data_IF_906679846746
#
_entry.id   IF_906679846746
#
_cell.length_a   1.000
_cell.length_b   1.000
_cell.length_c   1.000
_cell.angle_alpha   90.00
_cell.angle_beta   90.00
_cell.angle_gamma   90.00
#
_symmetry.space_group_name_H-M   'P 1'
#
loop_
_entity.id
_entity.type
_entity.pdbx_description
1 polymer ?
#
# COMPACT_ATOMS: atom_id res chain seq x y z
N UNK A 1 -28.58 -11.43 -16.23
CA UNK A 1 -27.43 -10.78 -15.60
C UNK A 1 -26.00 -10.96 -16.91
N UNK A 2 -25.60 -9.78 -17.06
CA UNK A 2 -24.06 -9.53 -17.73
C UNK A 2 -22.78 -9.97 -17.16
N UNK A 3 -22.58 -11.39 -17.35
CA UNK A 3 -20.99 -11.61 -16.51
C UNK A 3 -19.82 -10.83 -16.43
N UNK A 4 -19.97 -9.70 -18.17
CA UNK A 4 -18.92 -9.26 -17.98
C UNK A 4 -18.85 -7.57 -16.95
N UNK A 5 -20.37 -7.41 -16.58
CA UNK A 5 -20.47 -6.32 -15.18
C UNK A 5 -20.09 -6.88 -14.24
N UNK A 6 -20.39 -7.94 -14.00
CA UNK A 6 -19.66 -8.85 -12.98
C UNK A 6 -18.23 -9.09 -12.70
N UNK A 7 -17.53 -9.66 -13.94
CA UNK A 7 -15.69 -9.76 -13.70
C UNK A 7 -15.37 -7.77 -14.01
N UNK A 8 -15.79 -7.34 -14.55
CA UNK A 8 -15.75 -5.52 -14.19
C UNK A 8 -15.99 -5.69 -12.42
N UNK A 9 -16.67 -5.40 -11.94
CA UNK A 9 -16.77 -5.28 -10.62
C UNK A 9 -15.99 -6.07 -9.45
N UNK A 10 -15.53 -7.08 -9.71
CA UNK A 10 -15.03 -7.92 -8.78
C UNK A 10 -13.59 -7.41 -9.17
N UNK A 11 -12.65 -7.10 -10.27
CA UNK A 11 -11.54 -5.97 -9.98
C UNK A 11 -11.63 -4.98 -9.87
N UNK A 12 -12.60 -4.23 -9.68
CA UNK A 12 -12.43 -3.06 -8.83
C UNK A 12 -12.74 -3.13 -7.64
N UNK A 13 -13.19 -4.44 -6.92
CA UNK A 13 -12.69 -4.82 -5.20
C UNK A 13 -11.56 -4.92 -5.46
N UNK A 14 -10.93 -6.16 -6.22
CA UNK A 14 -9.77 -6.51 -6.20
C UNK A 14 -8.32 -5.07 -6.11
N UNK A 15 -8.93 -4.46 -6.78
CA UNK A 15 -7.82 -3.25 -6.72
C UNK A 15 -8.05 -2.35 -5.81
N UNK A 16 -9.20 -1.93 -5.16
CA UNK A 16 -9.67 -1.53 -3.47
C UNK A 16 -9.08 -1.71 -2.53
N UNK A 17 -8.97 -3.33 -2.23
CA UNK A 17 -8.63 -4.40 -2.05
C UNK A 17 -6.85 -4.32 -1.70
N UNK A 18 -6.31 -4.56 -2.30
CA UNK A 18 -5.05 -4.23 -2.36
C UNK A 18 -4.02 -3.13 -1.94
N UNK A 19 -5.10 -1.90 -2.39
CA UNK A 19 -4.62 -0.32 -1.59
C UNK A 19 -4.92 -0.69 -0.19
N UNK A 20 -6.02 -0.70 -0.05
CA UNK A 20 -6.45 -1.02 1.57
C UNK A 20 -5.23 -2.15 2.36
N UNK A 21 -5.07 -3.01 1.73
CA UNK A 21 -3.81 -4.15 2.37
C UNK A 21 -2.63 -3.17 2.10
N UNK A 22 -2.00 -2.96 1.86
CA UNK A 22 -0.62 -1.31 1.37
C UNK A 22 -1.08 -0.61 2.67
N UNK A 23 -2.21 -0.37 2.49
CA UNK A 23 -2.49 1.02 3.85
C UNK A 23 -2.15 0.42 4.91
N UNK A 24 -2.85 -0.67 5.42
CA UNK A 24 -2.82 -1.41 6.75
C UNK A 24 -1.46 -1.48 7.20
N UNK A 25 -0.74 -2.62 6.15
CA UNK A 25 0.72 -2.32 6.27
C UNK A 25 1.62 -1.35 6.82
N UNK A 26 1.25 -0.37 5.90
CA UNK A 26 2.01 0.93 5.88
C UNK A 26 1.55 1.87 7.63
N UNK A 27 0.45 1.57 7.85
CA UNK A 27 0.06 1.95 9.32
C UNK A 27 0.31 1.17 10.32
N UNK A 28 1.02 -0.25 9.73
CA UNK A 28 1.24 -1.35 11.02
C UNK A 28 2.76 -0.80 11.54
N UNK A 29 4.08 -0.83 10.06
CA UNK A 29 5.24 -0.42 10.09
C UNK A 29 4.77 1.15 10.75
N UNK A 30 4.12 2.12 10.73
CA UNK A 30 4.43 3.19 10.95
C UNK A 30 4.33 3.12 12.85
N UNK A 31 3.01 2.82 13.43
CA UNK A 31 2.64 2.34 14.51
C UNK A 31 4.05 1.36 15.35
N UNK A 32 4.58 0.47 14.53
CA UNK A 32 5.66 0.21 15.44
C UNK A 32 7.05 0.74 15.14
N UNK A 33 7.56 1.72 14.23
CA UNK A 33 8.39 2.62 14.57
C UNK A 33 8.60 3.64 15.14
N UNK A 34 7.10 4.09 15.65
CA UNK A 34 6.60 5.18 16.26
C UNK A 34 7.02 4.63 18.09
N UNK A 35 7.11 3.67 18.06
CA UNK A 35 7.48 2.92 19.47
C UNK A 35 9.18 3.14 19.64
N UNK A 36 9.78 3.04 18.82
CA UNK A 36 11.23 3.67 19.04
C UNK A 36 11.81 4.82 19.57
N UNK A 37 10.76 5.72 19.32
CA UNK A 37 10.44 7.35 19.55
C UNK A 37 9.73 7.70 20.56
N UNK A 38 8.70 7.43 21.19
CA UNK A 38 7.55 7.54 22.04
C UNK A 38 7.85 6.97 23.30
N UNK A 39 7.53 7.86 24.79
CA UNK A 39 8.26 7.57 26.13
C UNK A 39 7.26 5.87 26.56
N UNK A 40 7.73 4.92 27.12
CA UNK A 40 7.09 3.48 28.05
C UNK A 40 5.81 3.67 28.08
N UNK A 41 5.36 5.13 28.35
CA UNK A 41 4.07 5.10 28.74
C UNK A 41 2.49 5.14 28.04
N UNK A 42 3.31 4.59 26.10
CA UNK A 42 2.52 4.92 25.25
C UNK A 42 3.01 3.58 24.50
N UNK A 43 3.65 2.89 25.03
CA UNK A 43 4.12 1.81 24.06
C UNK A 43 2.96 0.54 24.06
N UNK A 44 2.12 0.58 25.42
CA UNK A 44 1.19 -0.24 25.43
C UNK A 44 0.18 -0.07 24.06
N UNK A 45 -0.27 1.19 24.16
CA UNK A 45 -1.42 1.60 23.00
C UNK A 45 -0.93 1.13 21.92
N UNK A 46 0.37 1.66 21.33
CA UNK A 46 0.64 1.20 20.05
C UNK A 46 1.36 0.03 19.54
N UNK A 47 1.04 -0.97 20.72
CA UNK A 47 1.04 -2.46 20.98
C UNK A 47 0.10 -2.93 20.31
N UNK A 48 -1.37 -2.45 20.60
CA UNK A 48 -3.08 -2.87 20.64
C UNK A 48 -2.62 -2.24 18.96
N UNK A 49 -3.00 -0.87 18.92
CA UNK A 49 -2.61 -0.43 17.47
C UNK A 49 -1.68 -1.25 16.02
N UNK A 50 -0.82 -1.33 16.44
CA UNK A 50 0.30 -2.19 15.37
C UNK A 50 -0.55 -3.68 15.46
N UNK A 51 -1.02 -4.41 16.21
CA UNK A 51 -1.89 -5.87 16.24
C UNK A 51 -2.95 -5.47 16.06
N UNK A 52 -3.92 -4.47 15.83
CA UNK A 52 -5.25 -4.23 15.33
C UNK A 52 -5.16 -4.09 13.88
N UNK A 53 -4.26 -3.22 13.53
CA UNK A 53 -3.44 -2.92 12.09
C UNK A 53 -3.12 -4.23 10.76
N UNK A 54 -2.43 -5.40 12.25
CA UNK A 54 -1.60 -6.25 11.42
C UNK A 54 -2.62 -7.34 11.14
N UNK A 55 -3.85 -7.65 11.98
CA UNK A 55 -4.96 -8.19 11.85
C UNK A 55 -5.88 -8.00 10.97
N UNK A 56 -6.47 -6.54 10.38
CA UNK A 56 -6.86 -5.70 9.60
C UNK A 56 -6.15 -5.94 7.88
N UNK A 57 -5.19 -6.29 7.98
CA UNK A 57 -3.84 -6.54 6.65
C UNK A 57 -4.49 -7.70 6.72
N UNK A 58 -3.98 -8.64 7.77
CA UNK A 58 -4.13 -10.53 7.20
C UNK A 58 -6.30 -10.55 6.39
N UNK A 59 -7.00 -10.43 7.14
CA UNK A 59 -8.59 -10.37 6.84
C UNK A 59 -8.67 -9.50 5.79
N UNK A 60 -7.76 -8.66 5.33
CA UNK A 60 -7.92 -7.69 4.00
C UNK A 60 -7.06 -8.73 2.69
N UNK A 61 -6.25 -9.54 3.23
CA UNK A 61 -5.39 -10.27 2.81
C UNK A 61 -6.36 -11.53 2.49
N UNK A 62 -6.95 -12.01 3.04
CA UNK A 62 -7.88 -13.34 2.93
C UNK A 62 -9.13 -13.10 1.68
N UNK A 63 -9.97 -11.61 2.32
CA UNK A 63 -10.63 -10.84 1.35
C UNK A 63 -10.66 -11.08 -0.01
N UNK A 64 -8.81 -10.67 -0.48
CA UNK A 64 -8.05 -10.60 -1.69
C UNK A 64 -8.13 -12.39 -2.38
N UNK A 65 -7.63 -12.85 -1.83
CA UNK A 65 -7.21 -14.27 -2.10
C UNK A 65 -8.69 -15.14 -2.68
N UNK A 66 -9.78 -14.22 -1.84
CA UNK A 66 -11.42 -14.90 -1.79
C UNK A 66 -11.52 -14.32 -3.17
N UNK A 67 -12.11 -13.06 -3.35
CA UNK A 67 -11.96 -12.34 -5.16
C UNK A 67 -11.55 -12.58 -5.96
N UNK A 68 -9.82 -13.36 -6.10
CA UNK A 68 -9.17 -13.84 -7.31
C UNK A 68 -9.64 -15.09 -7.44
N UNK A 69 -9.99 -16.04 -6.26
CA UNK A 69 -10.58 -17.71 -6.66
C UNK A 69 -11.96 -17.36 -7.12
N UNK A 70 -13.11 -16.30 -7.21
CA UNK A 70 -13.80 -15.55 -7.23
C UNK A 70 -14.30 -15.66 -9.20
N UNK A 71 -12.54 -14.60 -9.44
CA UNK A 71 -12.46 -13.79 -10.60
C UNK A 71 -12.12 -15.35 -11.49
N UNK A 72 -11.03 -16.37 -10.88
CA UNK A 72 -10.43 -17.26 -11.91
C UNK A 72 -11.71 -18.40 -11.81
N UNK A 73 -12.81 -18.74 -11.52
CA UNK A 73 -13.93 -19.26 -11.77
C UNK A 73 -15.04 -19.05 -13.08
N UNK A 74 -14.44 -17.29 -12.78
CA UNK A 74 -15.85 -16.49 -13.87
C UNK A 74 -15.19 -16.87 -15.39
N UNK A 75 -14.32 -17.16 -15.54
CA UNK A 75 -13.54 -17.55 -16.84
C UNK A 75 -12.82 -16.17 -18.01
N UNK A 76 -12.15 -16.50 -18.75
CA UNK A 76 -11.11 -15.54 -19.60
C UNK A 76 -11.90 -15.10 -20.55
N UNK A 77 -12.93 -14.45 -20.67
CA UNK A 77 -12.82 -13.61 -22.11
C UNK A 77 -12.81 -12.23 -21.75
N UNK A 78 -12.35 -11.10 -22.49
CA UNK A 78 -11.61 -10.08 -21.86
C UNK A 78 -11.25 -9.21 -20.75
N UNK A 79 -10.28 -10.02 -20.25
CA UNK A 79 -9.37 -9.43 -18.91
C UNK A 79 -7.89 -8.98 -19.67
N UNK A 80 -7.64 -8.77 -20.57
CA UNK A 80 -6.43 -8.68 -21.40
C UNK A 80 -6.02 -7.54 -21.01
N UNK A 81 -7.08 -6.26 -21.60
CA UNK A 81 -6.52 -4.35 -21.37
C UNK A 81 -6.75 -4.29 -19.75
N UNK A 82 -7.76 -4.81 -19.14
CA UNK A 82 -7.94 -4.43 -17.76
C UNK A 82 -6.32 -5.18 -17.16
N UNK A 83 -6.05 -6.07 -17.01
CA UNK A 83 -4.66 -6.60 -16.57
C UNK A 83 -3.52 -5.81 -16.90
N UNK A 84 -3.44 -5.11 -17.89
CA UNK A 84 -2.29 -4.53 -18.48
C UNK A 84 -2.68 -3.35 -17.28
N UNK A 85 -3.48 -2.63 -17.58
CA UNK A 85 -3.73 -1.23 -16.49
C UNK A 85 -3.38 -1.04 -15.36
N UNK A 86 -3.59 -2.66 -14.70
CA UNK A 86 -2.82 -2.50 -13.29
C UNK A 86 -2.03 -2.73 -12.85
N UNK A 87 -1.22 -3.70 -13.72
CA UNK A 87 0.06 -4.12 -13.91
C UNK A 87 1.19 -2.53 -14.12
N UNK A 88 0.19 -1.42 -15.00
CA UNK A 88 0.83 -0.43 -15.10
C UNK A 88 0.81 1.02 -13.94
N UNK A 89 -0.28 0.90 -13.13
CA UNK A 89 -0.56 1.44 -12.07
C UNK A 89 0.37 0.97 -11.25
N UNK A 90 0.37 -0.27 -11.10
CA UNK A 90 1.21 -0.64 -9.90
C UNK A 90 3.08 -0.40 -10.21
N UNK A 91 3.42 -0.52 -11.00
CA UNK A 91 4.65 -0.46 -11.68
C UNK A 91 5.48 0.73 -11.65
N UNK A 92 4.00 2.30 -12.01
CA UNK A 92 4.44 3.36 -11.86
C UNK A 92 4.29 3.67 -10.50
N UNK A 93 3.34 3.74 -9.46
CA UNK A 93 3.41 3.34 -7.67
C UNK A 93 4.76 3.20 -7.40
N UNK A 94 5.03 1.97 -8.27
CA UNK A 94 6.45 1.16 -7.64
C UNK A 94 7.29 2.42 -7.81
N UNK A 95 7.97 2.39 -8.77
CA UNK A 95 8.64 3.74 -9.47
C UNK A 95 8.48 5.01 -8.34
N UNK A 96 7.60 5.31 -8.18
CA UNK A 96 7.29 6.57 -7.49
C UNK A 96 7.70 6.63 -5.82
N UNK A 97 6.84 5.54 -5.75
CA UNK A 97 7.22 5.08 -3.92
C UNK A 97 8.52 4.74 -4.00
N UNK A 98 9.54 4.20 -5.01
CA UNK A 98 10.81 3.57 -4.57
C UNK A 98 12.00 4.84 -4.61
N UNK A 99 11.66 5.84 -5.91
CA UNK A 99 12.03 7.44 -5.78
C UNK A 99 12.15 8.59 -4.40
N UNK A 100 10.73 8.37 -4.27
CA UNK A 100 10.82 9.22 -2.99
C UNK A 100 10.93 8.74 -1.79
N UNK A 101 11.02 7.03 -1.37
CA UNK A 101 11.82 6.70 -0.07
C UNK A 101 13.10 6.87 -0.59
N UNK A 102 13.77 7.01 -2.00
CA UNK A 102 15.42 7.43 -1.53
C UNK A 102 15.07 8.65 -1.02
N UNK A 103 14.77 9.81 -1.37
CA UNK A 103 14.95 11.14 -1.03
C UNK A 103 14.26 11.00 0.65
N UNK A 104 13.33 10.36 0.97
CA UNK A 104 13.44 10.04 2.55
C UNK A 104 14.15 9.64 3.03
N UNK A 105 14.76 8.54 2.67
CA UNK A 105 16.22 7.93 3.59
C UNK A 105 17.09 9.07 3.16
N UNK A 106 17.52 10.05 2.43
CA UNK A 106 18.81 10.91 2.78
C UNK A 106 18.08 12.20 3.16
N UNK A 107 17.32 12.16 3.67
CA UNK A 107 16.56 13.05 4.79
C UNK A 107 16.55 12.35 5.96
N UNK A 108 16.54 11.22 6.35
CA UNK A 108 16.26 10.16 7.59
C UNK A 108 17.40 10.14 7.97
N UNK A 109 18.56 10.36 7.25
CA UNK A 109 20.12 10.52 7.65
C UNK A 109 20.18 11.66 8.73
N UNK A 110 19.55 12.93 8.43
CA UNK A 110 19.42 13.83 9.34
C UNK A 110 19.02 13.75 10.51
N UNK A 111 18.32 12.78 11.33
CA UNK A 111 17.44 12.66 12.13
C UNK A 111 18.20 11.18 13.01
N UNK A 112 18.77 10.31 12.40
CA UNK A 112 19.11 9.25 12.94
C UNK A 112 20.00 9.33 14.40
N UNK A 113 20.98 10.84 13.87
CA UNK A 113 21.61 10.50 15.38
C UNK A 113 20.91 11.13 16.55
N UNK A 114 19.87 11.31 16.52
CA UNK A 114 18.35 11.24 17.85
C UNK A 114 18.21 10.08 18.25
N UNK A 115 18.40 9.44 18.28
CA UNK A 115 17.49 7.80 18.53
C UNK A 115 18.94 6.89 18.76
N UNK A 116 18.53 6.22 19.87
CA UNK A 116 19.58 4.80 20.50
C UNK A 116 20.03 4.36 19.42
N UNK A 117 21.25 4.16 19.23
CA UNK A 117 22.63 3.49 18.24
C UNK A 117 21.90 2.11 18.31
N UNK A 118 21.69 1.37 19.26
CA UNK A 118 20.64 -0.15 19.70
C UNK A 118 19.41 -0.29 18.35
N UNK A 119 18.83 0.76 18.30
CA UNK A 119 17.45 0.99 18.04
C UNK A 119 17.41 1.75 16.43
N UNK A 120 18.03 2.06 15.64
CA UNK A 120 18.57 3.13 14.91
C UNK A 120 18.26 2.04 13.59
N UNK A 121 19.03 0.86 13.89
CA UNK A 121 18.41 0.01 12.56
C UNK A 121 16.50 -0.42 12.52
N UNK A 122 16.41 -0.83 13.31
CA UNK A 122 15.33 -1.32 13.00
C UNK A 122 14.08 0.07 13.11
N UNK A 123 14.18 1.29 13.90
CA UNK A 123 13.82 2.32 13.04
C UNK A 123 13.87 2.64 11.50
N UNK A 124 14.95 2.41 11.35
CA UNK A 124 15.40 3.26 9.98
C UNK A 124 14.13 2.34 9.02
N UNK A 125 14.43 0.78 9.41
CA UNK A 125 13.77 -0.69 8.20
C UNK A 125 12.16 -0.19 8.53
N UNK A 126 11.33 -0.17 9.38
CA UNK A 126 10.45 0.28 10.20
C UNK A 126 10.04 1.58 9.17
N UNK A 127 10.21 2.73 9.12
CA UNK A 127 9.53 3.88 9.21
C UNK A 127 9.98 4.01 7.51
N UNK A 128 11.40 3.46 6.84
CA UNK A 128 11.43 3.26 5.48
C UNK A 128 10.17 2.83 4.53
N UNK A 129 10.28 1.21 5.21
CA UNK A 129 8.98 0.45 5.03
C UNK A 129 7.36 1.05 4.83
N UNK A 130 7.16 2.06 6.24
CA UNK A 130 5.91 2.54 6.20
C UNK A 130 5.89 3.59 5.01
N UNK A 131 6.81 4.36 4.61
CA UNK A 131 6.78 5.61 4.16
C UNK A 131 6.48 5.28 2.75
N UNK A 132 7.90 3.68 2.39
CA UNK A 132 7.34 3.37 1.08
C UNK A 132 6.21 2.35 0.74
N UNK A 133 5.63 2.09 1.72
CA UNK A 133 4.06 1.76 1.41
C UNK A 133 2.82 2.72 1.44
N UNK A 134 3.14 3.74 2.06
CA UNK A 134 1.95 4.47 2.49
C UNK A 134 2.44 5.19 1.32
N UNK A 135 3.43 6.05 0.66
CA UNK A 135 3.38 6.27 -0.79
C UNK A 135 2.84 5.73 -2.42
N UNK A 136 3.56 4.23 -1.94
CA UNK A 136 2.63 3.33 -2.62
C UNK A 136 1.07 3.24 -2.86
N UNK A 137 1.05 2.92 -1.40
CA UNK A 137 -0.73 2.90 -1.63
C UNK A 137 -1.30 3.99 -1.90
N UNK A 138 -1.35 5.32 -1.81
CA UNK A 138 -1.51 6.52 -2.22
C UNK A 138 -1.78 7.02 -3.47
N UNK A 139 -0.16 6.26 -4.17
CA UNK A 139 0.30 6.40 -5.67
C UNK A 139 -0.80 5.42 -6.37
N UNK A 140 -0.86 4.61 -6.12
CA UNK A 140 -1.76 2.98 -6.45
C UNK A 140 -3.07 3.73 -6.15
N UNK A 141 -3.47 4.17 -5.44
CA UNK A 141 -4.99 4.62 -5.44
C UNK A 141 -5.50 6.01 -6.15
N UNK A 142 -4.74 6.88 -6.42
CA UNK A 142 -5.30 7.92 -7.10
C UNK A 142 -4.87 7.12 -8.57
N UNK A 143 -3.79 6.34 -8.72
CA UNK A 143 -3.86 6.01 -10.20
C UNK A 143 -5.02 4.30 -10.55
N UNK A 144 -5.05 4.04 -9.76
CA UNK A 144 -6.59 2.93 -10.19
C UNK A 144 -7.66 3.24 -10.82
N UNK A 145 -7.78 4.73 -9.49
CA UNK A 145 -8.80 5.92 -9.96
C UNK A 145 -9.17 6.58 -11.07
N UNK A 146 -8.20 7.33 -11.74
CA UNK A 146 -8.00 7.88 -12.83
C UNK A 146 -8.04 7.01 -14.42
N UNK A 147 -7.60 5.64 -14.37
CA UNK A 147 -8.42 4.36 -14.89
C UNK A 147 -9.33 4.53 -15.44
N UNK A 148 -10.11 5.14 -14.76
CA UNK A 148 -11.85 4.92 -15.50
C UNK A 148 -12.26 6.35 -15.34
N UNK A 149 -11.70 7.25 -15.53
CA UNK A 149 -11.88 8.80 -16.34
C UNK A 149 -10.19 9.28 -17.08
N UNK A 150 -10.29 9.06 -18.02
CA UNK A 150 -9.30 9.62 -19.09
C UNK A 150 -8.57 10.60 -18.68
N UNK A 151 -7.37 10.11 -17.86
CA UNK A 151 -6.53 11.18 -17.84
C UNK A 151 -5.31 11.43 -19.10
N UNK A 152 -6.14 11.60 -20.14
CA UNK A 152 -5.17 12.36 -21.20
C UNK A 152 -5.75 13.90 -20.77
N UNK A 153 -4.29 14.86 -21.18
CA UNK A 153 -4.14 15.81 -20.59
C UNK A 153 -3.68 16.27 -19.21
N UNK A 154 -2.99 17.17 -19.25
CA UNK A 154 -1.99 17.73 -18.14
C UNK A 154 -0.26 17.31 -17.11
N UNK A 155 -0.13 17.02 -17.75
CA UNK A 155 1.56 17.37 -17.46
C UNK A 155 2.66 17.31 -18.72
N UNK A 156 2.02 17.96 -19.85
CA UNK A 156 2.66 18.46 -20.89
C UNK A 156 2.59 19.65 -21.20
N UNK A 157 2.60 20.85 -19.95
CA UNK A 157 2.69 22.10 -20.27
C UNK A 157 3.63 23.12 -19.26
#
# INVERSE_FOLDING_TARGET
MNKAAECAEIVDRVYKNIAFLVLFMALSCTADALRHILPESNLQILRYVSKGFAALTVLTALRGIWLMRAKFRLGKRNTEEHESFVLDAFRKACTVSWALTMAFLALADNFVPNISPEDQVDFVVQASLAFMLGVFSIAYFIRSRSGNEGFDEDFAS
#
